data_IF_247278455815
#
_entry.id   IF_247278455815
#
_cell.length_a   1.000
_cell.length_b   1.000
_cell.length_c   1.000
_cell.angle_alpha   90.00
_cell.angle_beta   90.00
_cell.angle_gamma   90.00
#
_symmetry.space_group_name_H-M   'P 1'
#
loop_
_entity.id
_entity.type
_entity.pdbx_description
1 polymer ?
#
# COMPACT_ATOMS: atom_id res chain seq x y z
N UNK A 1 -1.98 -0.75 -22.87
CA UNK A 1 -2.70 -0.05 -23.18
C UNK A 1 -1.70 0.96 -23.08
N UNK A 2 -0.61 1.33 -22.90
CA UNK A 2 0.52 2.38 -23.45
C UNK A 2 0.71 2.42 -24.83
N UNK A 3 0.78 1.44 -24.96
CA UNK A 3 0.80 1.58 -26.47
C UNK A 3 -0.15 1.98 -27.39
N UNK A 4 -1.28 2.06 -27.25
CA UNK A 4 -2.78 2.68 -27.69
C UNK A 4 -3.11 3.93 -27.25
N UNK A 5 -2.56 4.85 -26.24
CA UNK A 5 -2.74 6.12 -25.85
C UNK A 5 -1.16 6.50 -25.55
N UNK A 6 -1.51 7.70 -26.47
CA UNK A 6 -0.11 8.72 -26.47
C UNK A 6 0.27 9.37 -25.37
N UNK A 7 -0.74 9.55 -24.20
CA UNK A 7 -0.70 10.57 -23.37
C UNK A 7 -1.09 9.63 -21.92
N UNK A 8 -0.59 8.57 -21.91
CA UNK A 8 -0.54 7.27 -21.08
C UNK A 8 0.89 6.81 -20.05
N UNK A 9 0.96 6.93 -19.18
CA UNK A 9 2.02 6.79 -17.89
C UNK A 9 1.85 5.94 -17.11
N UNK A 10 1.99 4.97 -17.09
CA UNK A 10 2.24 3.82 -15.92
C UNK A 10 3.32 3.96 -14.86
N UNK A 11 2.72 4.27 -13.94
CA UNK A 11 4.16 4.35 -12.89
C UNK A 11 3.75 3.14 -11.65
N UNK A 12 5.28 2.27 -11.58
CA UNK A 12 5.15 1.55 -11.25
C UNK A 12 6.39 1.76 -9.60
N UNK A 13 6.62 0.99 -8.44
CA UNK A 13 7.69 0.70 -7.74
C UNK A 13 7.93 -0.41 -7.44
N UNK A 14 9.06 -0.89 -6.86
CA UNK A 14 9.47 -1.66 -5.64
C UNK A 14 9.57 -1.56 -4.68
N UNK A 15 8.78 -0.38 -3.81
CA UNK A 15 9.29 -0.34 -2.73
C UNK A 15 8.34 -1.14 -1.99
N UNK A 16 7.21 -1.74 -2.19
CA UNK A 16 5.83 -1.67 -1.84
C UNK A 16 5.39 -3.26 -1.67
N UNK A 17 5.20 -4.27 -2.76
CA UNK A 17 5.43 -5.59 -3.19
C UNK A 17 6.20 -6.20 -3.15
N UNK A 18 7.61 -5.57 -3.17
CA UNK A 18 8.68 -6.12 -3.43
C UNK A 18 9.50 -5.73 -2.18
N UNK A 19 9.01 -5.17 -1.07
CA UNK A 19 9.47 -5.10 0.18
C UNK A 19 10.63 -3.90 -0.01
N UNK A 20 11.56 -3.13 -1.25
CA UNK A 20 12.47 -2.38 -1.53
C UNK A 20 12.43 -1.18 -1.52
N UNK A 21 11.25 -0.70 -0.33
CA UNK A 21 11.40 1.01 -0.12
C UNK A 21 13.06 1.53 0.29
N UNK A 22 14.03 0.86 0.95
CA UNK A 22 15.06 1.67 1.07
C UNK A 22 15.84 1.78 -0.51
N UNK A 23 15.85 0.96 -1.29
CA UNK A 23 16.42 0.91 -2.59
C UNK A 23 16.26 2.39 -3.34
N UNK A 24 14.84 3.25 -3.29
CA UNK A 24 14.26 4.45 -3.86
C UNK A 24 14.38 3.64 -5.53
N UNK A 25 13.84 2.75 -5.88
CA UNK A 25 13.74 2.41 -7.30
C UNK A 25 12.00 1.86 -7.89
N UNK A 26 11.93 2.71 -8.90
CA UNK A 26 10.57 2.74 -10.01
C UNK A 26 10.77 2.69 -10.99
N UNK A 27 9.59 2.57 -12.12
CA UNK A 27 10.16 3.11 -13.72
C UNK A 27 8.60 2.95 -13.86
N UNK A 28 8.88 3.73 -14.70
CA UNK A 28 7.22 3.86 -15.72
C UNK A 28 7.53 3.60 -17.31
N UNK A 29 6.49 2.92 -17.64
CA UNK A 29 6.17 2.88 -19.44
C UNK A 29 4.77 3.57 -19.51
N UNK A 30 5.18 3.87 -20.64
CA UNK A 30 4.79 4.76 -21.52
C UNK A 30 4.97 4.41 -23.56
N UNK A 31 4.13 5.06 -24.35
CA UNK A 31 4.99 4.53 -25.26
C UNK A 31 5.94 5.30 -25.68
N UNK A 32 6.57 4.55 -27.27
CA UNK A 32 8.03 5.09 -27.60
C UNK A 32 8.36 6.53 -27.37
N UNK A 33 7.48 7.11 -27.98
CA UNK A 33 7.81 9.13 -28.19
C UNK A 33 7.76 9.50 -26.86
N UNK A 34 6.44 9.22 -26.06
CA UNK A 34 6.59 9.67 -25.09
C UNK A 34 7.63 9.44 -23.76
N UNK A 35 8.13 7.89 -23.41
CA UNK A 35 9.11 7.58 -22.99
C UNK A 35 10.48 8.26 -23.22
N UNK A 36 10.76 8.32 -24.51
CA UNK A 36 11.78 9.02 -24.75
C UNK A 36 11.97 10.50 -24.53
N UNK A 37 10.84 11.37 -25.03
CA UNK A 37 10.53 12.46 -23.79
C UNK A 37 11.41 12.64 -22.12
N UNK A 38 10.33 12.29 -21.84
CA UNK A 38 10.75 11.29 -20.36
C UNK A 38 12.03 11.07 -19.97
N UNK A 39 13.02 10.07 -20.77
CA UNK A 39 14.02 9.81 -20.91
C UNK A 39 14.51 10.99 -20.43
N UNK A 40 14.92 12.05 -21.62
CA UNK A 40 15.43 13.15 -21.94
C UNK A 40 15.23 14.55 -20.74
N UNK A 41 14.28 14.23 -20.24
CA UNK A 41 13.98 15.06 -18.43
C UNK A 41 14.99 14.48 -17.45
N UNK A 42 15.23 13.40 -17.37
CA UNK A 42 15.94 13.05 -16.49
C UNK A 42 16.87 13.46 -15.70
N UNK A 43 17.30 13.22 -14.45
CA UNK A 43 18.36 13.93 -13.86
C UNK A 43 19.59 13.16 -13.77
N UNK A 44 20.73 13.61 -13.81
CA UNK A 44 21.68 13.02 -13.77
C UNK A 44 21.61 12.15 -12.35
N UNK A 45 22.24 10.83 -12.37
CA UNK A 45 22.26 9.96 -10.93
C UNK A 45 20.86 9.77 -10.58
N UNK A 46 19.98 10.03 -10.74
CA UNK A 46 18.79 9.54 -10.46
C UNK A 46 18.45 8.10 -9.79
N UNK A 47 18.75 7.34 -10.02
CA UNK A 47 18.82 6.03 -9.64
C UNK A 47 20.39 4.94 -9.11
N UNK A 48 20.26 5.09 -7.82
CA UNK A 48 21.73 4.32 -7.19
C UNK A 48 21.88 3.06 -7.53
N UNK A 49 23.43 2.78 -7.80
CA UNK A 49 23.61 1.40 -8.47
C UNK A 49 23.30 -0.05 -7.81
N UNK A 50 23.21 0.28 -6.21
CA UNK A 50 23.34 -0.93 -5.67
C UNK A 50 21.66 -1.01 -5.67
N UNK A 51 20.71 -0.53 -5.66
CA UNK A 51 19.22 -0.64 -5.62
C UNK A 51 19.00 -0.85 -7.28
N UNK A 52 19.69 -1.08 -8.49
CA UNK A 52 19.46 -1.38 -9.25
C UNK A 52 19.80 -2.80 -9.73
N UNK A 53 20.90 -3.24 -8.98
CA UNK A 53 21.61 -4.05 -8.67
C UNK A 53 20.54 -5.44 -8.03
N UNK A 54 20.11 -5.10 -7.01
CA UNK A 54 19.12 -5.43 -5.93
C UNK A 54 17.73 -5.98 -6.75
N UNK A 55 17.36 -4.97 -7.08
CA UNK A 55 16.00 -5.09 -7.86
C UNK A 55 16.47 -6.31 -9.44
N UNK A 56 17.21 -6.00 -9.66
CA UNK A 56 17.85 -6.89 -11.38
C UNK A 56 17.88 -8.56 -10.57
N UNK A 57 18.18 -8.81 -9.19
CA UNK A 57 18.37 -10.02 -9.17
C UNK A 57 17.19 -10.72 -7.77
N UNK A 58 16.05 -9.17 -7.68
CA UNK A 58 15.13 -9.84 -7.15
C UNK A 58 13.96 -10.11 -8.36
N UNK A 59 14.12 -9.60 -9.56
CA UNK A 59 13.20 -10.30 -10.64
C UNK A 59 13.43 -11.36 -11.39
N UNK A 60 14.92 -11.60 -11.08
CA UNK A 60 15.07 -13.16 -11.60
C UNK A 60 14.33 -14.48 -10.24
N UNK A 61 14.07 -13.80 -9.18
CA UNK A 61 13.39 -14.96 -7.93
C UNK A 61 12.19 -14.86 -8.03
N UNK A 62 11.12 -14.18 -8.88
CA UNK A 62 9.73 -13.50 -8.13
C UNK A 62 8.93 -14.71 -7.28
N UNK A 63 9.19 -16.16 -7.10
CA UNK A 63 8.27 -16.54 -6.01
C UNK A 63 8.15 -16.28 -5.13
N UNK A 64 9.63 -15.76 -4.69
CA UNK A 64 8.97 -14.85 -2.95
C UNK A 64 8.16 -13.71 -3.08
N UNK A 65 7.82 -13.51 -4.20
CA UNK A 65 7.16 -11.79 -4.61
C UNK A 65 5.60 -12.61 -4.57
N UNK A 66 5.20 -13.81 -5.23
CA UNK A 66 4.09 -14.34 -5.67
C UNK A 66 3.81 -14.65 -4.34
N UNK A 67 4.46 -15.02 -3.24
CA UNK A 67 3.72 -15.64 -1.84
C UNK A 67 3.86 -14.75 -1.21
N UNK A 68 4.15 -13.53 -0.90
CA UNK A 68 4.07 -12.38 -0.23
C UNK A 68 2.75 -11.91 -1.06
N UNK A 69 2.14 -11.92 -1.87
CA UNK A 69 1.44 -10.92 -2.19
C UNK A 69 0.46 -12.14 -2.00
N UNK A 70 0.12 -13.52 -1.90
CA UNK A 70 -0.84 -14.18 -1.57
C UNK A 70 -1.24 -14.37 0.10
N UNK A 71 -0.04 -13.97 0.65
CA UNK A 71 -0.53 -13.89 1.97
C UNK A 71 -0.97 -12.39 2.66
N UNK A 72 -0.70 -11.40 1.79
CA UNK A 72 -1.08 -10.13 1.81
C UNK A 72 -2.72 -10.32 1.76
N UNK A 73 -3.03 -10.87 0.31
CA UNK A 73 -4.49 -11.39 -0.31
C UNK A 73 -5.26 -11.67 0.95
N UNK A 74 -4.57 -12.82 1.64
CA UNK A 74 -5.14 -13.52 2.63
C UNK A 74 -5.74 -12.66 3.62
N UNK A 75 -5.14 -12.01 3.84
CA UNK A 75 -5.08 -10.73 5.38
C UNK A 75 -6.14 -9.84 4.47
N UNK A 76 -5.87 -9.44 3.67
CA UNK A 76 -7.16 -8.45 3.05
C UNK A 76 -8.47 -8.99 3.25
N UNK A 77 -8.54 -10.33 2.73
CA UNK A 77 -10.00 -11.00 2.85
C UNK A 77 -10.59 -11.18 4.30
N UNK A 78 -9.32 -11.31 5.21
CA UNK A 78 -10.14 -11.99 6.36
C UNK A 78 -10.38 -10.27 6.50
N UNK A 79 -9.61 -9.27 6.82
CA UNK A 79 -10.20 -8.21 7.78
C UNK A 79 -11.15 -7.25 6.53
N UNK A 80 -11.82 -7.37 5.49
CA UNK A 80 -12.51 -6.72 4.76
C UNK A 80 -13.80 -7.75 5.59
N UNK A 81 -13.83 -9.02 5.85
CA UNK A 81 -14.82 -10.12 6.09
C UNK A 81 -15.44 -9.69 7.95
N UNK A 82 -14.15 -9.31 8.71
CA UNK A 82 -15.01 -8.84 9.99
C UNK A 82 -15.16 -7.50 9.84
N UNK A 83 -14.46 -6.22 8.84
CA UNK A 83 -15.20 -5.03 8.79
C UNK A 83 -16.45 -5.40 8.96
N UNK A 84 -16.75 -5.76 7.83
CA UNK A 84 -18.38 -6.35 7.07
C UNK A 84 -19.41 -6.74 8.61
N UNK A 85 -19.07 -7.94 9.05
CA UNK A 85 -19.35 -8.40 10.62
C UNK A 85 -19.80 -6.88 11.96
N UNK A 86 -18.32 -6.35 11.74
CA UNK A 86 -19.02 -5.25 12.43
C UNK A 86 -19.51 -3.91 11.99
N UNK A 87 -20.17 -4.03 10.91
CA UNK A 87 -20.89 -2.98 10.34
C UNK A 87 -20.09 -1.85 10.13
N UNK A 88 -18.86 -1.80 9.89
CA UNK A 88 -18.21 -0.57 9.62
C UNK A 88 -17.86 -0.21 8.29
N UNK A 89 -18.42 0.94 7.99
CA UNK A 89 -17.86 1.42 6.79
C UNK A 89 -16.54 1.48 5.96
N UNK A 90 -15.99 1.13 4.80
CA UNK A 90 -14.54 1.48 4.42
C UNK A 90 -14.36 2.08 2.77
N UNK A 91 -13.50 2.19 3.22
CA UNK A 91 -12.85 2.46 1.30
C UNK A 91 -12.08 1.13 0.56
N UNK A 92 -12.32 0.00 -0.15
CA UNK A 92 -11.14 -0.82 -0.61
C UNK A 92 -11.03 -0.48 -1.89
N UNK A 93 -9.54 -0.32 -2.66
CA UNK A 93 -8.93 -0.30 -3.67
C UNK A 93 -8.26 -1.05 -4.18
N UNK A 94 -7.29 -1.04 -5.04
CA UNK A 94 -6.08 -1.61 -5.49
C UNK A 94 -4.36 -1.55 -4.71
N UNK A 95 -4.73 -0.29 -3.91
CA UNK A 95 -3.74 -0.10 -3.25
C UNK A 95 -3.05 -1.27 -1.81
N UNK A 96 -1.75 -1.02 -1.40
CA UNK A 96 -1.97 -1.89 -0.25
C UNK A 96 -2.15 -1.61 1.56
N UNK A 97 -3.35 -0.80 1.21
CA UNK A 97 -4.20 -0.28 2.37
C UNK A 97 -5.30 -0.16 1.78
N UNK A 98 -5.86 -0.01 3.09
CA UNK A 98 -7.83 0.54 3.09
C UNK A 98 -7.98 1.88 4.43
N UNK A 99 -9.08 2.14 4.18
CA UNK A 99 -9.18 3.17 4.88
C UNK A 99 -10.58 2.67 5.38
N UNK A 100 -10.60 3.43 6.87
CA UNK A 100 -11.53 2.79 7.77
C UNK A 100 -12.49 4.02 8.31
N UNK A 101 -14.03 3.97 8.23
CA UNK A 101 -14.55 5.57 8.60
C UNK A 101 -14.57 4.89 10.24
N UNK A 102 -14.59 5.92 11.10
CA UNK A 102 -14.39 5.13 12.60
C UNK A 102 -15.06 6.59 13.50
N UNK A 103 -15.72 7.79 12.81
CA UNK A 103 -16.19 8.57 13.06
C UNK A 103 -15.41 9.66 13.77
N UNK A 104 -16.16 9.83 15.22
CA UNK A 104 -15.45 10.83 16.06
C UNK A 104 -14.35 9.85 17.07
N UNK A 105 -14.52 8.59 16.94
CA UNK A 105 -14.19 7.51 17.33
C UNK A 105 -12.28 7.51 16.69
N UNK A 106 -12.25 8.16 15.91
CA UNK A 106 -10.99 7.81 15.66
C UNK A 106 -9.62 8.08 16.35
N UNK A 107 -9.88 9.36 17.14
CA UNK A 107 -8.72 9.84 17.67
C UNK A 107 -8.55 8.70 18.68
N UNK A 108 -9.51 8.50 19.61
CA UNK A 108 -9.31 7.57 20.81
C UNK A 108 -8.73 5.85 20.33
N UNK A 109 -8.97 5.81 19.17
CA UNK A 109 -8.49 4.09 18.60
C UNK A 109 -7.30 4.68 18.24
N UNK A 110 -6.87 5.30 17.54
CA UNK A 110 -5.42 5.47 17.37
C UNK A 110 -4.29 5.73 18.40
N UNK A 111 -5.21 6.17 19.27
CA UNK A 111 -3.74 5.75 20.83
C UNK A 111 -4.13 4.66 21.45
N UNK A 112 -5.07 3.79 21.34
CA UNK A 112 -5.28 2.24 21.43
C UNK A 112 -4.16 1.62 20.95
N UNK A 113 -4.53 1.78 19.09
CA UNK A 113 -3.41 0.99 18.56
C UNK A 113 -2.10 1.41 18.71
N UNK A 114 -1.56 2.29 18.95
CA UNK A 114 -0.32 3.09 19.14
C UNK A 114 0.49 2.13 20.62
N UNK A 115 -0.28 2.26 21.85
CA UNK A 115 -0.54 1.34 23.23
C UNK A 115 -0.23 -0.31 22.83
N UNK A 116 -0.67 -0.75 21.85
CA UNK A 116 -0.66 -2.26 21.11
C UNK A 116 0.57 -2.40 20.10
N UNK A 117 1.22 -1.45 20.27
CA UNK A 117 2.40 -1.29 19.29
C UNK A 117 2.15 -1.73 17.73
N UNK A 118 1.10 -0.94 17.56
CA UNK A 118 0.47 -0.92 16.03
C UNK A 118 0.60 0.65 15.59
N UNK A 119 1.49 0.51 15.07
CA UNK A 119 1.73 2.43 14.31
C UNK A 119 0.96 2.44 13.08
N UNK A 120 -0.33 3.23 13.24
CA UNK A 120 -1.52 3.95 11.90
C UNK A 120 -1.05 4.93 11.71
N UNK A 121 -1.12 5.45 10.57
CA UNK A 121 -1.32 6.86 9.95
C UNK A 121 -3.01 7.22 9.85
N UNK A 122 -2.95 8.41 10.95
CA UNK A 122 -4.40 8.85 10.71
C UNK A 122 -4.40 10.24 9.66
N UNK A 123 -6.16 10.21 9.40
CA UNK A 123 -6.58 10.51 8.68
C UNK A 123 -5.76 11.24 7.49
N UNK A 124 -6.10 11.35 6.22
CA UNK A 124 -6.12 12.32 5.28
C UNK A 124 -6.61 14.20 5.63
N UNK A 125 -5.53 14.73 5.47
CA UNK A 125 -6.00 16.49 5.63
C UNK A 125 -7.02 16.83 4.25
N UNK A 126 -7.78 15.89 3.97
CA UNK A 126 -8.87 15.96 2.42
C UNK A 126 -10.41 15.93 3.15
N UNK A 127 -10.95 16.97 3.10
CA UNK A 127 -12.35 17.08 3.16
C UNK A 127 -12.86 15.78 2.41
N UNK A 128 -14.33 15.43 3.69
CA UNK A 128 -14.60 14.01 3.43
C UNK A 128 -14.25 13.44 4.47
N UNK A 129 -12.36 12.97 4.53
CA UNK A 129 -11.73 11.86 4.69
C UNK A 129 -11.16 12.14 6.50
N UNK A 130 -11.89 13.04 7.37
CA UNK A 130 -10.98 13.24 8.55
C UNK A 130 -11.72 12.47 9.74
N UNK A 131 -12.04 11.70 9.54
CA UNK A 131 -12.76 10.36 10.34
C UNK A 131 -12.12 9.09 9.35
N UNK A 132 -11.63 9.34 8.40
CA UNK A 132 -10.94 7.73 8.25
C UNK A 132 -9.73 7.57 8.66
N UNK A 133 -9.46 5.91 9.31
CA UNK A 133 -8.30 5.60 9.59
C UNK A 133 -7.69 4.77 8.60
N UNK A 134 -6.20 4.84 8.05
CA UNK A 134 -5.81 3.99 7.27
C UNK A 134 -4.84 2.58 7.46
N UNK A 135 -5.18 1.92 7.23
CA UNK A 135 -4.78 0.09 7.68
C UNK A 135 -4.06 -0.09 6.27
N UNK A 136 -2.47 -0.18 6.59
CA UNK A 136 -1.93 -0.91 5.63
C UNK A 136 -1.96 -2.45 5.47
N UNK A 137 -2.12 -3.11 4.64
CA UNK A 137 -2.53 -4.61 4.36
C UNK A 137 -1.44 -5.03 4.76
N UNK A 138 -1.26 -6.59 5.30
CA UNK A 138 -0.49 -7.04 6.09
C UNK A 138 -0.68 -9.00 6.07
N UNK A 139 -0.01 -9.68 6.43
CA UNK A 139 -0.52 -11.12 5.81
C UNK A 139 -1.67 -11.40 7.48
N UNK A 140 -2.37 -12.38 7.34
CA UNK A 140 -3.95 -12.50 7.89
C UNK A 140 -3.32 -12.40 9.83
N UNK A 141 -2.29 -13.01 10.09
CA UNK A 141 -2.12 -12.91 11.79
C UNK A 141 -1.78 -11.62 11.76
N UNK A 142 -1.22 -10.24 11.24
CA UNK A 142 -1.32 -9.14 11.82
C UNK A 142 -2.77 -8.24 11.55
N UNK A 143 -3.14 -8.81 10.17
CA UNK A 143 -4.84 -8.24 10.48
C UNK A 143 -5.91 -9.05 11.75
N UNK A 144 -5.52 -10.28 12.00
CA UNK A 144 -6.13 -10.59 13.36
C UNK A 144 -5.97 -9.28 14.61
N UNK A 145 -4.50 -9.25 14.66
CA UNK A 145 -4.48 -8.86 15.64
C UNK A 145 -5.24 -7.22 15.48
N UNK A 146 -5.17 -6.70 14.42
CA UNK A 146 -6.12 -5.39 14.16
C UNK A 146 -7.60 -5.54 14.45
N UNK A 147 -8.19 -6.34 14.33
CA UNK A 147 -9.83 -6.93 13.86
C UNK A 147 -9.68 -6.92 15.64
N UNK A 148 -8.85 -7.74 16.60
CA UNK A 148 -9.27 -8.16 17.93
C UNK A 148 -9.05 -6.35 18.59
N UNK A 149 -8.17 -5.50 18.48
CA UNK A 149 -7.86 -4.42 18.92
C UNK A 149 -9.68 -3.46 18.54
N UNK A 150 -10.07 -3.44 17.05
CA UNK A 150 -11.56 -2.91 17.01
C UNK A 150 -12.64 -3.19 17.25
N UNK A 151 -12.66 -4.97 17.77
CA UNK A 151 -13.78 -5.59 18.36
C UNK A 151 -13.56 -5.22 20.13
N UNK A 152 -12.58 -4.91 20.57
CA UNK A 152 -12.72 -4.75 22.41
C UNK A 152 -13.03 -3.34 21.93
N UNK A 153 -12.86 -2.61 21.06
CA UNK A 153 -13.40 -1.10 21.30
C UNK A 153 -14.63 -0.49 20.68
N UNK A 154 -14.95 -1.61 20.06
CA UNK A 154 -16.43 -1.53 19.70
C UNK A 154 -17.47 -2.02 20.41
N UNK A 155 -17.37 -3.07 21.07
CA UNK A 155 -18.69 -2.99 22.27
C UNK A 155 -18.44 -2.79 23.36
#
# INVERSE_FOLDING_TARGET
>A
YVNKYSNLIVCRTFSKAYGLAGCRVGFLAANKDLAQRLYNLRPMYEINSLGVMIVNEILKKNTFIIKNLKEQLRGKKYLLKELKKLKLQYLDGHANFIHINLGEKKSKLEKIFYKNNILIRGGLNISGYKNFLRISLGPENMMKRVVKILKSFLK
#
